data_IF_310393561933
#
_entry.id   IF_310393561933
#
_cell.length_a   1.000
_cell.length_b   1.000
_cell.length_c   1.000
_cell.angle_alpha   90.00
_cell.angle_beta   90.00
_cell.angle_gamma   90.00
#
_symmetry.space_group_name_H-M   'P 1'
#
loop_
_entity.id
_entity.type
_entity.pdbx_description
1 polymer ?
#
# COMPACT_ATOMS: atom_id res chain seq x y z
N UNK A 1 -6.89 1.85 -25.92
CA UNK A 1 -7.53 2.45 -23.97
C UNK A 1 -8.27 1.33 -23.33
N UNK A 2 -7.34 0.28 -23.37
CA UNK A 2 -7.56 -1.13 -22.64
C UNK A 2 -7.69 -0.77 -20.41
N UNK A 3 -8.82 -0.86 -19.94
CA UNK A 3 -8.24 -0.20 -18.95
C UNK A 3 -8.85 -1.74 -18.09
N UNK A 4 -8.53 -2.76 -18.19
CA UNK A 4 -9.54 -4.14 -18.11
C UNK A 4 -8.66 -4.78 -16.77
N UNK A 5 -7.40 -4.06 -16.19
CA UNK A 5 -6.22 -4.87 -15.10
C UNK A 5 -5.71 -3.34 -14.34
N UNK A 6 -6.01 -3.01 -13.61
CA UNK A 6 -4.73 -2.27 -12.63
C UNK A 6 -4.84 -2.94 -11.41
N UNK A 7 -3.55 -3.58 -11.11
CA UNK A 7 -3.65 -5.03 -10.23
C UNK A 7 -1.98 -4.47 -9.35
N UNK A 8 -1.71 -2.92 -9.65
CA UNK A 8 -0.61 -2.18 -9.33
C UNK A 8 -0.53 -1.74 -7.52
N UNK A 9 -0.64 -2.81 -6.90
CA UNK A 9 -1.01 -2.42 -5.30
C UNK A 9 0.50 -1.45 -5.10
N UNK A 10 0.07 -0.41 -4.88
CA UNK A 10 1.03 0.83 -4.92
C UNK A 10 1.66 1.12 -3.30
N UNK A 11 2.66 1.49 -2.76
CA UNK A 11 3.44 1.12 -1.56
C UNK A 11 2.82 2.33 -0.50
N UNK A 12 3.31 1.97 0.33
CA UNK A 12 3.14 2.81 1.43
C UNK A 12 4.46 3.29 1.64
N UNK A 13 4.74 4.69 1.95
CA UNK A 13 5.73 5.48 2.34
C UNK A 13 6.04 6.47 3.18
N UNK A 14 6.83 6.21 3.82
CA UNK A 14 7.67 7.14 5.12
C UNK A 14 8.75 8.19 4.85
N UNK A 15 9.06 9.29 5.13
CA UNK A 15 10.10 9.88 5.22
C UNK A 15 10.60 11.09 6.00
N UNK A 16 11.61 11.76 6.00
CA UNK A 16 12.26 12.55 7.17
C UNK A 16 12.33 14.25 5.98
N UNK A 17 12.00 15.21 6.31
CA UNK A 17 11.44 16.54 5.85
C UNK A 17 13.13 16.97 5.30
N UNK A 18 13.08 17.67 4.54
CA UNK A 18 14.78 17.63 3.26
C UNK A 18 15.39 16.24 2.79
N UNK A 19 14.67 15.08 2.81
CA UNK A 19 15.41 13.70 1.80
C UNK A 19 14.55 14.19 0.98
N UNK A 20 15.68 13.48 -0.05
CA UNK A 20 15.23 13.34 -1.61
C UNK A 20 13.98 12.20 -1.43
N UNK A 21 13.28 12.35 -2.35
CA UNK A 21 11.71 11.37 -2.47
C UNK A 21 12.05 9.53 -2.39
N UNK A 22 13.55 10.06 -3.08
CA UNK A 22 14.25 8.39 -3.35
C UNK A 22 14.69 7.50 -2.04
N UNK A 23 14.90 8.13 -1.27
CA UNK A 23 15.22 7.91 0.28
C UNK A 23 14.07 7.88 1.45
N UNK A 24 12.64 7.75 1.16
CA UNK A 24 12.16 7.21 2.36
C UNK A 24 12.51 6.16 2.27
N UNK A 25 11.71 5.32 3.18
CA UNK A 25 11.25 3.79 3.72
C UNK A 25 9.83 3.72 2.92
N UNK A 26 10.34 2.77 2.50
CA UNK A 26 8.73 2.01 1.67
C UNK A 26 8.18 0.54 2.31
N UNK A 27 6.53 0.17 2.59
CA UNK A 27 6.10 -1.22 2.81
C UNK A 27 5.20 -1.08 1.59
N UNK A 28 4.87 -2.56 0.98
CA UNK A 28 3.97 -2.47 0.03
C UNK A 28 3.05 -3.87 0.61
N UNK A 29 2.14 -4.39 -0.02
CA UNK A 29 1.05 -5.55 -0.03
C UNK A 29 2.18 -6.06 -0.99
N UNK A 30 1.79 -7.52 -1.14
CA UNK A 30 2.46 -8.66 -2.29
C UNK A 30 0.91 -9.47 -2.65
N UNK A 31 1.56 -9.39 -4.04
CA UNK A 31 0.31 -10.73 -4.91
C UNK A 31 0.63 -11.59 -4.85
N UNK A 32 -0.23 -12.47 -4.43
CA UNK A 32 -0.19 -14.05 -3.81
C UNK A 32 -1.35 -14.79 -4.62
N UNK A 33 -1.01 -14.56 -6.11
CA UNK A 33 -2.02 -15.75 -7.21
C UNK A 33 -3.05 -14.13 -7.61
N UNK A 34 -4.05 -14.83 -7.70
CA UNK A 34 -5.43 -13.65 -7.86
C UNK A 34 -5.47 -12.39 -6.67
N UNK A 35 -4.71 -12.52 -5.44
CA UNK A 35 -5.16 -12.04 -4.25
C UNK A 35 -3.92 -10.96 -4.02
N UNK A 36 -3.88 -10.14 -2.94
CA UNK A 36 -3.36 -9.23 -2.61
C UNK A 36 -3.58 -9.73 -1.06
N UNK A 37 -2.43 -9.76 -1.05
CA UNK A 37 -1.79 -10.08 0.88
C UNK A 37 -1.33 -8.57 1.53
N UNK A 38 -2.14 -7.98 2.27
CA UNK A 38 -2.28 -6.71 3.07
C UNK A 38 -0.69 -7.24 3.58
N UNK A 39 -0.67 -5.28 4.49
CA UNK A 39 0.68 -5.63 5.31
C UNK A 39 0.15 -5.77 6.34
N UNK A 40 0.97 -6.59 7.16
CA UNK A 40 0.74 -6.81 8.57
C UNK A 40 1.21 -5.74 10.25
N UNK A 41 0.24 -5.80 10.45
CA UNK A 41 1.05 -4.51 11.18
C UNK A 41 2.31 -4.73 11.88
N UNK A 42 3.04 -5.45 11.73
CA UNK A 42 4.64 -5.68 12.48
C UNK A 42 5.47 -5.58 10.93
N UNK A 43 4.77 -5.19 9.65
CA UNK A 43 5.38 -5.13 8.66
C UNK A 43 5.71 -3.19 8.78
N UNK A 44 4.57 -2.69 9.24
CA UNK A 44 4.29 -1.11 9.43
C UNK A 44 5.29 -0.68 10.64
N UNK A 45 5.54 -1.42 11.29
CA UNK A 45 6.14 -1.20 12.77
C UNK A 45 7.63 -1.43 12.52
N UNK A 46 7.75 -2.15 11.30
CA UNK A 46 9.77 -2.20 10.61
C UNK A 46 9.63 -1.17 10.31
N UNK A 47 8.83 -0.73 9.10
CA UNK A 47 9.25 0.37 8.35
C UNK A 47 9.47 1.81 9.06
N UNK A 48 8.85 2.40 10.48
CA UNK A 48 8.85 3.08 11.26
C UNK A 48 10.04 3.19 12.22
N UNK A 49 10.59 1.74 12.65
CA UNK A 49 11.32 1.74 13.34
C UNK A 49 12.62 1.84 12.46
N UNK A 50 12.67 1.70 11.33
CA UNK A 50 13.57 1.78 10.52
C UNK A 50 13.88 3.37 9.85
N UNK A 51 13.07 4.25 10.00
CA UNK A 51 12.90 5.58 9.66
C UNK A 51 13.71 5.95 11.20
N UNK A 52 13.14 6.05 12.51
CA UNK A 52 13.63 5.84 13.14
C UNK A 52 14.74 6.05 13.87
N UNK A 53 15.55 4.72 13.29
CA UNK A 53 17.03 4.44 13.55
C UNK A 53 17.61 5.48 12.50
N UNK A 54 17.23 5.58 11.00
CA UNK A 54 17.71 6.36 10.04
C UNK A 54 17.97 8.19 10.12
N UNK A 55 16.63 8.58 11.12
CA UNK A 55 16.45 9.94 10.81
C UNK A 55 15.79 10.43 12.13
N UNK A 56 15.60 9.37 13.44
CA UNK A 56 15.08 9.44 14.92
C UNK A 56 14.07 9.80 14.42
N UNK A 57 12.86 10.44 13.77
CA UNK A 57 11.80 10.65 13.19
C UNK A 57 11.02 10.97 11.88
N UNK A 58 9.65 10.26 12.10
CA UNK A 58 9.00 10.66 10.89
C UNK A 58 8.66 11.61 10.51
N UNK A 59 8.31 12.34 9.85
CA UNK A 59 8.13 13.79 9.53
C UNK A 59 6.53 13.82 8.66
N UNK A 60 6.51 12.80 7.78
CA UNK A 60 5.65 12.48 7.02
C UNK A 60 5.52 11.19 6.20
N UNK A 61 4.16 10.71 6.63
CA UNK A 61 3.71 9.49 6.36
C UNK A 61 2.36 9.64 5.28
N UNK A 62 3.00 8.95 3.82
CA UNK A 62 2.01 9.18 2.80
C UNK A 62 1.26 7.69 2.62
N UNK A 63 0.05 7.39 3.09
CA UNK A 63 -0.83 6.73 2.84
C UNK A 63 -1.17 6.26 1.53
N UNK A 64 -0.32 6.07 0.02
CA UNK A 64 -0.63 5.82 -1.10
C UNK A 64 -0.79 4.08 -1.13
N UNK A 65 -1.06 3.06 -0.71
CA UNK A 65 -1.81 2.45 -0.74
C UNK A 65 -2.86 2.10 -1.35
N UNK A 66 -3.11 1.42 -2.36
CA UNK A 66 -3.98 1.77 -3.20
C UNK A 66 -4.66 0.59 -4.42
N UNK A 67 -5.52 -0.06 -4.82
CA UNK A 67 -5.98 -1.20 -6.23
C UNK A 67 -7.22 -0.69 -6.06
N UNK A 68 -7.49 -0.96 -7.35
CA UNK A 68 -8.90 -0.71 -8.22
C UNK A 68 -9.44 -1.82 -8.86
N UNK A 69 -10.61 -2.41 -8.87
CA UNK A 69 -11.55 -2.59 -9.69
C UNK A 69 -11.93 -2.11 -10.55
N UNK A 70 -12.46 -2.45 -11.35
CA UNK A 70 -14.08 -1.56 -12.27
C UNK A 70 -14.96 -2.37 -12.97
N UNK A 71 -16.25 -2.79 -12.18
CA UNK A 71 -17.13 -3.60 -12.90
C UNK A 71 -18.34 -2.62 -12.34
N UNK A 72 -19.44 -3.12 -12.80
CA UNK A 72 -21.10 -3.06 -12.28
C UNK A 72 -21.23 -3.56 -11.26
N UNK A 73 -22.61 -2.54 -10.07
CA UNK A 73 -22.13 -3.21 -8.77
C UNK A 73 -23.39 -4.86 -8.90
N UNK A 74 -23.86 -5.21 -9.72
CA UNK A 74 -24.53 -6.51 -9.85
C UNK A 74 -23.35 -7.55 -10.37
N UNK A 75 -22.21 -6.86 -11.03
CA UNK A 75 -21.15 -8.26 -11.72
C UNK A 75 -20.00 -7.97 -10.34
N UNK A 76 -20.27 -6.81 -9.37
CA UNK A 76 -18.86 -7.28 -8.58
C UNK A 76 -18.05 -8.46 -7.94
N UNK A 77 -17.33 -8.77 -8.46
CA UNK A 77 -16.85 -9.74 -7.69
C UNK A 77 -16.41 -9.72 -6.68
N UNK A 78 -17.08 -10.63 -4.85
CA UNK A 78 -17.03 -10.10 -3.52
C UNK A 78 -15.35 -10.50 -2.91
N UNK A 79 -14.59 -11.13 -3.85
CA UNK A 79 -13.28 -11.37 -3.52
C UNK A 79 -12.60 -10.08 -3.74
N UNK A 80 -12.84 -9.73 -5.03
CA UNK A 80 -12.41 -8.32 -5.21
C UNK A 80 -12.54 -7.36 -4.05
N UNK A 81 -13.81 -7.38 -3.59
CA UNK A 81 -13.92 -5.91 -2.69
C UNK A 81 -13.49 -6.72 -1.28
N UNK A 82 -13.52 -7.55 -0.89
CA UNK A 82 -12.52 -7.33 0.25
C UNK A 82 -11.24 -7.09 -0.23
N UNK A 83 -10.74 -7.60 -1.06
CA UNK A 83 -9.06 -7.08 -1.55
C UNK A 83 -9.21 -5.39 -1.54
N UNK A 84 -10.05 -4.69 -2.01
CA UNK A 84 -10.55 -3.62 -1.94
C UNK A 84 -10.19 -3.04 -0.48
N UNK A 85 -10.94 -3.50 0.53
CA UNK A 85 -10.86 -2.86 2.03
C UNK A 85 -9.80 -3.23 2.49
N UNK A 86 -9.64 -4.69 2.07
CA UNK A 86 -8.01 -5.03 3.15
C UNK A 86 -6.91 -4.37 2.61
N UNK A 87 -6.87 -3.16 1.43
CA UNK A 87 -5.62 -2.49 1.05
C UNK A 87 -5.70 -1.10 1.61
N UNK A 88 -6.85 -0.74 1.25
CA UNK A 88 -7.47 0.76 1.30
C UNK A 88 -7.88 1.36 2.71
N UNK A 89 -8.25 0.16 3.78
CA UNK A 89 -8.63 0.73 4.56
C UNK A 89 -8.60 -0.39 6.16
N UNK A 90 -7.44 -1.09 5.78
CA UNK A 90 -6.74 -1.67 7.21
C UNK A 90 -5.74 -1.43 8.19
#
# INVERSE_FOLDING_TARGET
MDRSNVYDATPIFLTHAGQNPSGGVKCAGKIDGNHIVPLKPSDIQNMVETVEKAWGKVDILVNNAGIQHVSSIEDFPTDKWDDVIAINLS
#
